data_IF_163857235081
#
_entry.id   IF_163857235081
#
_cell.length_a   1.000
_cell.length_b   1.000
_cell.length_c   1.000
_cell.angle_alpha   90.00
_cell.angle_beta   90.00
_cell.angle_gamma   90.00
#
_symmetry.space_group_name_H-M   'P 1'
#
loop_
_entity.id
_entity.type
_entity.pdbx_description
1 polymer ?
#
# COMPACT_ATOMS: atom_id res chain seq x y z
N UNK A 1 9.21 -14.74 -6.04
CA UNK A 1 9.89 -13.62 -7.68
C UNK A 1 8.68 -12.55 -7.57
N UNK A 2 9.37 -11.15 -7.90
CA UNK A 2 7.93 -9.87 -8.34
C UNK A 2 8.15 -9.93 -9.35
N UNK A 3 6.54 -10.15 -10.35
CA UNK A 3 6.84 -10.01 -11.48
C UNK A 3 5.55 -9.32 -11.92
N UNK A 4 6.27 -8.39 -13.12
CA UNK A 4 5.68 -7.22 -13.26
C UNK A 4 4.86 -7.25 -15.01
N UNK A 5 3.88 -7.76 -15.38
CA UNK A 5 3.28 -7.99 -16.47
C UNK A 5 2.59 -6.56 -16.99
N UNK A 6 2.91 -6.02 -18.09
CA UNK A 6 2.71 -5.63 -18.92
C UNK A 6 1.59 -6.12 -19.86
N UNK A 7 0.31 -5.23 -19.88
CA UNK A 7 -1.22 -5.43 -20.92
C UNK A 7 -1.41 -4.31 -21.60
N UNK A 8 -1.71 -4.80 -23.15
CA UNK A 8 -1.63 -3.60 -23.73
C UNK A 8 -3.28 -3.39 -24.51
N UNK A 9 -3.52 -2.49 -24.32
CA UNK A 9 -4.88 -2.46 -24.79
C UNK A 9 -5.27 -2.41 -25.98
N UNK A 10 -4.73 -3.37 -26.74
CA UNK A 10 -5.28 -3.62 -28.41
C UNK A 10 -5.26 -5.14 -27.69
N UNK A 11 -5.05 -5.75 -26.79
CA UNK A 11 -5.07 -6.92 -26.21
C UNK A 11 -6.37 -7.14 -25.10
N UNK A 12 -6.66 -6.14 -24.45
CA UNK A 12 -7.76 -6.25 -23.99
C UNK A 12 -9.00 -5.77 -24.62
N UNK A 13 -8.85 -5.04 -25.60
CA UNK A 13 -10.09 -4.20 -26.49
C UNK A 13 -10.93 -5.26 -27.14
N UNK A 14 -9.96 -6.18 -27.68
CA UNK A 14 -10.64 -7.60 -28.60
C UNK A 14 -11.52 -8.35 -27.56
N UNK A 15 -11.27 -7.68 -26.23
CA UNK A 15 -12.42 -9.30 -25.12
C UNK A 15 -13.35 -8.56 -24.60
N UNK A 16 -14.71 -9.66 -24.93
CA UNK A 16 -15.24 -9.23 -24.09
C UNK A 16 -14.95 -8.94 -22.49
N UNK A 17 -15.84 -7.90 -21.82
CA UNK A 17 -16.05 -7.48 -20.35
C UNK A 17 -15.38 -8.98 -19.49
N UNK A 18 -16.42 -9.51 -19.55
CA UNK A 18 -16.06 -10.84 -18.97
C UNK A 18 -15.19 -11.80 -18.71
N UNK A 19 -14.58 -12.10 -20.37
CA UNK A 19 -13.40 -12.31 -20.77
C UNK A 19 -11.76 -11.44 -20.41
N UNK A 20 -11.93 -9.94 -20.11
CA UNK A 20 -11.07 -9.28 -19.85
C UNK A 20 -10.72 -9.52 -18.26
N UNK A 21 -12.00 -9.04 -17.26
CA UNK A 21 -11.92 -10.02 -16.17
C UNK A 21 -11.43 -10.63 -15.38
N UNK A 22 -11.83 -11.97 -16.20
CA UNK A 22 -11.30 -13.03 -16.63
C UNK A 22 -9.85 -13.42 -16.27
N UNK A 23 -9.16 -12.80 -17.44
CA UNK A 23 -8.15 -13.11 -18.06
C UNK A 23 -7.08 -12.09 -16.99
N UNK A 24 -8.18 -10.53 -15.95
CA UNK A 24 -6.57 -9.96 -15.01
C UNK A 24 -7.17 -10.85 -13.63
N UNK A 25 -8.13 -11.36 -13.50
CA UNK A 25 -8.00 -12.58 -12.45
C UNK A 25 -7.02 -13.27 -12.47
N UNK A 26 -7.15 -14.44 -13.50
CA UNK A 26 -5.79 -15.02 -13.94
C UNK A 26 -4.36 -15.00 -13.62
N UNK A 27 -4.21 -13.42 -13.88
CA UNK A 27 -2.73 -13.00 -13.61
C UNK A 27 -3.06 -12.89 -12.83
N UNK A 28 -3.36 -11.71 -11.72
CA UNK A 28 -3.36 -11.18 -10.65
C UNK A 28 -3.18 -12.96 -9.63
N UNK A 29 -3.49 -13.63 -9.73
CA UNK A 29 -3.85 -15.29 -9.08
C UNK A 29 -2.30 -15.69 -9.22
N UNK A 30 -2.09 -15.23 -10.34
CA UNK A 30 -0.68 -16.02 -10.49
C UNK A 30 0.72 -15.13 -9.70
N UNK A 31 0.49 -14.50 -9.24
CA UNK A 31 1.25 -13.23 -8.13
C UNK A 31 1.59 -12.02 -9.47
N UNK A 32 1.00 -11.52 -10.42
CA UNK A 32 1.80 -11.14 -11.08
C UNK A 32 0.99 -9.39 -11.02
N UNK A 33 1.77 -8.34 -10.62
CA UNK A 33 1.22 -6.92 -10.52
C UNK A 33 1.06 -6.71 -12.41
N UNK A 34 -0.22 -6.11 -12.99
CA UNK A 34 -0.62 -5.93 -14.20
C UNK A 34 -0.50 -4.45 -14.41
N UNK A 35 0.10 -4.01 -14.98
CA UNK A 35 0.43 -2.27 -15.65
C UNK A 35 -0.50 -2.78 -17.29
N UNK A 36 -2.03 -2.51 -16.63
CA UNK A 36 -3.12 -2.32 -18.23
C UNK A 36 -2.76 -1.10 -18.51
N UNK A 37 -2.53 -0.71 -19.75
CA UNK A 37 -2.96 0.49 -20.72
C UNK A 37 -4.29 1.06 -20.73
N UNK A 38 -4.31 1.88 -20.48
CA UNK A 38 -5.77 2.44 -20.58
C UNK A 38 -6.79 2.34 -18.76
N UNK A 39 -7.73 2.36 -19.19
CA UNK A 39 -8.58 1.93 -17.56
C UNK A 39 -9.45 0.91 -18.25
N UNK A 40 -10.27 0.03 -17.47
CA UNK A 40 -11.01 -0.62 -17.15
C UNK A 40 -12.84 0.13 -17.50
N UNK A 41 -14.02 0.23 -17.88
CA UNK A 41 -15.17 0.95 -17.47
C UNK A 41 -15.11 0.77 -16.07
N UNK A 42 -16.26 1.79 -15.27
CA UNK A 42 -16.73 1.67 -13.87
C UNK A 42 -17.10 0.15 -13.80
N UNK A 43 -17.98 -0.33 -14.93
CA UNK A 43 -19.04 -1.52 -14.63
C UNK A 43 -18.04 -2.58 -14.66
N UNK A 44 -16.87 -2.66 -14.93
CA UNK A 44 -15.57 -3.53 -15.19
C UNK A 44 -14.84 -3.82 -13.97
N UNK A 45 -14.58 -2.78 -13.68
CA UNK A 45 -14.06 -2.50 -12.48
C UNK A 45 -14.61 -3.06 -11.42
N UNK A 46 -16.02 -2.48 -11.16
CA UNK A 46 -17.04 -2.85 -10.35
C UNK A 46 -17.11 -4.72 -10.07
N UNK A 47 -17.21 -4.82 -11.41
CA UNK A 47 -17.62 -6.68 -11.33
C UNK A 47 -16.28 -7.01 -11.54
N UNK A 48 -14.92 -6.91 -11.63
CA UNK A 48 -13.45 -7.19 -11.33
C UNK A 48 -13.41 -7.62 -9.52
N UNK A 49 -13.94 -6.29 -8.72
CA UNK A 49 -14.02 -6.29 -7.35
C UNK A 49 -14.84 -7.34 -6.93
N UNK A 50 -16.39 -7.31 -7.66
CA UNK A 50 -17.14 -8.25 -7.05
C UNK A 50 -16.63 -9.75 -7.60
N UNK A 51 -16.07 -10.07 -8.34
CA UNK A 51 -15.67 -12.02 -8.82
C UNK A 51 -14.44 -11.63 -7.95
N UNK A 52 -13.84 -11.04 -7.43
CA UNK A 52 -12.13 -10.90 -6.55
C UNK A 52 -13.06 -11.42 -5.21
N UNK A 53 -13.77 -10.58 -4.77
CA UNK A 53 -14.78 -11.06 -3.62
C UNK A 53 -15.39 -12.38 -3.23
N UNK A 54 -15.69 -13.08 -4.51
CA UNK A 54 -16.21 -14.20 -4.57
C UNK A 54 -15.33 -15.49 -4.73
N UNK A 55 -13.76 -15.16 -4.82
CA UNK A 55 -12.49 -15.73 -5.49
C UNK A 55 -11.70 -15.82 -3.84
N UNK A 56 -11.63 -15.11 -3.04
CA UNK A 56 -10.90 -14.87 -1.89
C UNK A 56 -11.16 -16.04 -1.35
N UNK A 57 -9.69 -16.78 -1.01
CA UNK A 57 -9.18 -17.76 -0.09
C UNK A 57 -8.08 -17.35 0.82
N UNK A 58 -7.49 -18.89 1.51
CA UNK A 58 -6.34 -19.01 1.84
C UNK A 58 -5.38 -18.14 1.44
N UNK A 59 -5.22 -18.60 0.12
CA UNK A 59 -4.09 -18.28 -1.14
C UNK A 59 -3.93 -16.74 -1.70
N UNK A 60 -5.53 -16.38 -2.03
CA UNK A 60 -5.94 -14.94 -2.58
C UNK A 60 -6.45 -14.15 -2.05
N UNK A 61 -5.82 -13.17 -1.36
CA UNK A 61 -6.44 -12.24 -0.15
C UNK A 61 -6.78 -11.08 -1.16
N UNK A 62 -7.67 -11.00 -2.19
CA UNK A 62 -8.19 -9.93 -3.26
C UNK A 62 -7.19 -8.95 -4.14
N UNK A 63 -7.69 -8.13 -4.41
CA UNK A 63 -6.79 -7.28 -5.41
C UNK A 63 -6.36 -5.73 -5.15
N UNK A 64 -5.34 -5.04 -5.37
CA UNK A 64 -5.34 -3.38 -5.23
C UNK A 64 -5.37 -3.05 -6.48
N UNK A 65 -6.40 -2.00 -6.94
CA UNK A 65 -6.27 -1.43 -7.95
C UNK A 65 -6.16 -0.22 -8.51
N UNK A 66 -5.30 0.39 -8.50
CA UNK A 66 -5.02 1.64 -8.91
C UNK A 66 -5.07 2.53 -10.21
N UNK A 67 -5.77 3.44 -10.59
CA UNK A 67 -5.80 4.26 -11.90
C UNK A 67 -5.08 5.90 -11.90
N UNK A 68 -3.94 5.58 -13.11
CA UNK A 68 -3.16 6.55 -12.98
C UNK A 68 -3.07 7.31 -14.39
N UNK A 69 -3.43 9.03 -14.12
CA UNK A 69 -3.55 9.55 -15.66
C UNK A 69 -2.28 10.26 -15.79
N UNK A 70 -1.70 10.29 -17.09
CA UNK A 70 -0.65 11.42 -17.40
C UNK A 70 -1.30 12.82 -17.30
N UNK A 71 -0.36 13.39 -16.23
CA UNK A 71 -0.81 14.95 -16.06
C UNK A 71 -0.05 15.80 -16.56
N UNK A 72 -0.30 16.34 -17.98
CA UNK A 72 -0.28 17.36 -18.78
C UNK A 72 0.27 18.48 -17.71
N UNK A 73 1.55 18.00 -17.19
CA UNK A 73 2.03 19.19 -16.47
C UNK A 73 2.29 20.51 -17.42
N UNK A 74 1.94 21.71 -16.82
CA UNK A 74 1.96 22.98 -17.44
C UNK A 74 1.61 23.09 -18.98
N UNK A 75 0.60 23.85 -19.42
CA UNK A 75 0.09 24.61 -21.06
C UNK A 75 -1.33 25.07 -20.96
N UNK A 76 -0.99 26.63 -21.78
CA UNK A 76 -1.59 27.51 -22.27
C UNK A 76 -3.05 26.87 -22.94
N UNK A 77 -4.09 28.10 -22.70
CA UNK A 77 -5.63 28.02 -23.25
C UNK A 77 -5.79 27.33 -24.20
N UNK A 78 -4.89 26.87 -25.52
CA UNK A 78 -4.50 26.25 -26.36
C UNK A 78 -4.84 24.94 -26.46
N UNK A 79 -3.74 24.13 -25.44
CA UNK A 79 -3.71 22.81 -25.41
C UNK A 79 -4.64 22.36 -24.72
N UNK A 80 -5.51 23.22 -23.91
CA UNK A 80 -7.26 22.82 -23.11
C UNK A 80 -7.92 22.42 -24.20
N UNK A 81 -7.68 22.84 -25.53
CA UNK A 81 -8.45 22.89 -26.49
C UNK A 81 -8.24 21.55 -27.06
N UNK A 82 -7.00 21.22 -27.34
CA UNK A 82 -6.62 19.98 -27.36
C UNK A 82 -6.85 19.00 -26.76
N UNK A 83 -6.37 19.09 -25.63
CA UNK A 83 -6.94 18.17 -24.39
C UNK A 83 -8.41 17.98 -24.23
N UNK A 84 -9.19 18.67 -24.65
CA UNK A 84 -10.52 17.89 -25.31
C UNK A 84 -10.80 17.72 -26.34
N UNK A 85 -10.27 17.89 -27.41
CA UNK A 85 -10.30 16.67 -28.52
C UNK A 85 -9.85 15.53 -28.38
N UNK A 86 -8.45 15.53 -27.65
CA UNK A 86 -7.99 13.89 -27.70
C UNK A 86 -8.83 13.64 -26.59
N UNK A 87 -9.39 13.81 -25.88
CA UNK A 87 -10.22 13.15 -24.73
C UNK A 87 -11.77 12.79 -25.83
N UNK A 88 -11.79 13.85 -26.35
CA UNK A 88 -13.02 12.92 -27.32
C UNK A 88 -12.78 11.96 -28.28
N UNK A 89 -11.54 12.01 -28.73
CA UNK A 89 -11.16 10.36 -29.48
C UNK A 89 -9.99 9.53 -28.73
N UNK A 90 -9.73 9.64 -27.92
CA UNK A 90 -9.59 8.70 -26.95
C UNK A 90 -9.63 8.34 -25.96
N UNK A 91 -11.08 9.47 -25.40
CA UNK A 91 -11.86 8.86 -24.55
C UNK A 91 -11.23 7.93 -23.15
N UNK A 92 -11.97 6.98 -23.12
CA UNK A 92 -11.38 5.78 -22.13
C UNK A 92 -10.15 5.18 -22.20
N UNK A 93 -9.47 5.32 -23.35
CA UNK A 93 -8.07 4.88 -23.34
C UNK A 93 -7.34 5.51 -22.92
N UNK A 94 -7.43 6.91 -22.15
CA UNK A 94 -6.50 7.75 -20.98
C UNK A 94 -6.10 7.02 -19.69
N UNK A 95 -4.85 6.66 -19.65
CA UNK A 95 -4.47 6.34 -18.49
C UNK A 95 -3.50 4.91 -18.57
N UNK A 96 -3.01 4.39 -17.18
CA UNK A 96 -2.33 3.26 -16.83
C UNK A 96 -3.11 2.67 -15.61
N UNK A 97 -4.12 1.87 -16.13
CA UNK A 97 -4.46 0.42 -14.51
C UNK A 97 -3.50 -0.12 -14.28
N UNK A 98 -2.81 -0.29 -12.77
CA UNK A 98 -1.92 -0.89 -11.99
C UNK A 98 -3.38 -1.69 -11.12
N UNK A 99 -3.08 -3.17 -11.48
CA UNK A 99 -3.35 -4.18 -10.64
C UNK A 99 -2.49 -4.93 -9.92
N UNK A 100 -3.10 -5.44 -8.90
CA UNK A 100 -1.83 -6.57 -8.27
C UNK A 100 -2.66 -7.34 -6.88
N UNK A 101 -2.04 -8.80 -6.37
CA UNK A 101 -2.70 -9.33 -5.42
C UNK A 101 -2.46 -8.42 -4.15
N UNK A 102 -3.45 -8.19 -3.37
CA UNK A 102 -3.29 -7.73 -1.78
C UNK A 102 -2.49 -8.45 -1.11
N UNK A 103 -2.05 -9.94 -1.76
CA UNK A 103 -0.92 -10.71 -0.67
C UNK A 103 0.45 -9.99 -0.76
N UNK A 104 0.77 -9.35 -2.06
CA UNK A 104 2.07 -8.50 -2.33
C UNK A 104 1.56 -6.98 -2.14
N UNK A 105 0.39 -6.61 -2.59
CA UNK A 105 0.50 -5.07 -2.71
C UNK A 105 0.24 -4.25 -1.16
N UNK A 106 0.63 -4.13 -0.49
CA UNK A 106 -0.05 -3.11 0.68
C UNK A 106 -0.34 -1.89 0.18
N UNK A 107 -0.33 -0.95 -0.64
CA UNK A 107 -0.10 0.07 -0.44
C UNK A 107 0.12 0.74 -2.32
N UNK A 108 -0.11 1.32 -2.86
CA UNK A 108 -0.18 2.20 -4.28
C UNK A 108 -0.41 3.53 -3.90
N UNK A 109 0.91 4.41 -4.13
CA UNK A 109 0.96 5.68 -3.93
C UNK A 109 1.17 6.33 -4.74
N UNK A 110 0.32 7.38 -5.38
CA UNK A 110 0.73 8.49 -6.49
C UNK A 110 1.87 9.52 -6.10
N UNK A 111 2.09 9.93 -6.68
CA UNK A 111 2.52 11.22 -6.90
C UNK A 111 2.84 11.58 -8.79
N UNK A 112 2.84 13.03 -8.65
CA UNK A 112 3.00 13.66 -9.82
C UNK A 112 4.09 13.11 -11.27
N UNK A 113 5.08 12.65 -9.90
CA UNK A 113 6.03 12.22 -11.28
C UNK A 113 6.68 10.52 -10.86
N UNK A 114 6.10 9.91 -10.21
CA UNK A 114 6.29 8.29 -10.24
C UNK A 114 4.96 8.07 -8.94
N UNK A 115 5.24 6.62 -9.57
CA UNK A 115 4.50 5.48 -8.62
C UNK A 115 4.86 4.64 -7.57
N UNK A 116 4.71 4.71 -6.48
CA UNK A 116 5.39 4.01 -5.37
C UNK A 116 3.83 2.70 -4.78
N UNK A 117 4.69 1.49 -5.26
CA UNK A 117 4.21 -0.25 -4.59
C UNK A 117 5.03 -0.14 -3.52
N UNK A 118 3.74 -0.50 -2.07
CA UNK A 118 4.77 -1.01 -0.95
C UNK A 118 4.48 -2.10 -0.79
N UNK A 119 5.03 -3.22 -0.96
CA UNK A 119 5.16 -4.84 -0.98
C UNK A 119 5.51 -5.35 0.61
N UNK A 120 4.68 -6.03 0.39
CA UNK A 120 4.89 -6.73 2.09
C UNK A 120 5.86 -8.41 1.70
N UNK A 121 7.33 -7.88 2.03
CA UNK A 121 8.29 -8.56 1.84
C UNK A 121 8.19 -9.60 3.13
N UNK A 122 7.98 -10.49 2.60
CA UNK A 122 8.31 -11.75 3.69
C UNK A 122 9.86 -12.03 4.19
N UNK A 123 10.60 -10.51 4.81
CA UNK A 123 11.78 -10.27 5.62
C UNK A 123 11.57 -10.51 6.87
N UNK A 124 11.81 -12.02 6.71
CA UNK A 124 12.10 -12.81 8.41
C UNK A 124 12.54 -11.93 9.42
N UNK A 125 11.86 -12.15 10.29
CA UNK A 125 11.76 -11.19 11.41
C UNK A 125 12.79 -11.90 12.02
N UNK A 126 13.64 -12.92 11.63
CA UNK A 126 15.49 -13.85 11.84
C UNK A 126 16.49 -12.38 12.24
N UNK A 127 16.44 -11.57 11.72
CA UNK A 127 17.10 -10.17 11.84
C UNK A 127 17.10 -9.05 13.03
N UNK A 128 16.17 -9.16 13.67
CA UNK A 128 15.73 -8.19 14.41
C UNK A 128 16.54 -8.96 16.35
N UNK A 129 16.26 -10.08 16.04
CA UNK A 129 16.87 -11.09 17.48
C UNK A 129 18.58 -10.74 17.86
N UNK A 130 19.37 -10.30 16.84
CA UNK A 130 20.60 -10.82 16.76
C UNK A 130 21.41 -9.72 17.63
N UNK A 131 20.77 -8.50 18.29
CA UNK A 131 21.60 -7.38 18.99
C UNK A 131 20.97 -7.30 20.56
N UNK A 132 21.49 -8.72 21.34
CA UNK A 132 21.45 -8.55 22.60
C UNK A 132 23.09 -8.20 22.99
N UNK A 133 23.61 -7.02 23.22
CA UNK A 133 25.34 -6.82 23.35
C UNK A 133 24.91 -5.79 24.63
N UNK A 134 25.26 -6.11 25.76
CA UNK A 134 26.22 -5.63 26.80
C UNK A 134 25.49 -4.25 26.89
N UNK A 135 24.75 -3.93 27.75
CA UNK A 135 24.27 -2.89 28.99
C UNK A 135 24.82 -3.52 30.26
N UNK A 136 25.69 -3.29 30.77
CA UNK A 136 26.15 -3.19 31.75
C UNK A 136 25.49 -3.10 33.33
N UNK A 137 25.00 -3.80 34.18
CA UNK A 137 23.83 -3.42 35.29
C UNK A 137 24.71 -2.64 36.21
N UNK A 138 24.54 -1.21 35.96
CA UNK A 138 25.27 -0.21 37.23
C UNK A 138 24.24 -1.10 38.16
N UNK A 139 25.21 -1.88 39.23
CA UNK A 139 24.15 -1.98 40.48
C UNK A 139 23.70 -0.61 41.15
N UNK A 140 22.79 -0.25 41.61
CA UNK A 140 22.83 1.22 42.83
C UNK A 140 23.08 0.81 43.54
N UNK A 141 24.50 1.48 44.59
CA UNK A 141 24.87 1.54 45.97
C UNK A 141 23.64 1.44 46.75
N UNK A 142 24.02 0.23 47.71
CA UNK A 142 22.64 0.09 48.97
C UNK A 142 22.66 1.21 49.98
N UNK A 143 21.78 2.14 50.31
CA UNK A 143 22.21 2.93 51.52
C UNK A 143 22.87 2.30 52.56
N UNK A 144 24.20 3.28 53.01
CA UNK A 144 24.72 2.54 54.58
C UNK A 144 23.12 2.61 55.56
N UNK A 145 23.94 1.61 56.80
CA UNK A 145 22.93 1.80 57.91
C UNK A 145 22.95 2.74 59.04
N UNK A 146 23.67 4.08 58.31
CA UNK A 146 23.79 5.16 59.70
C UNK A 146 22.77 5.76 59.93
N UNK A 147 21.89 5.97 59.18
CA UNK A 147 20.56 7.05 59.34
C UNK A 147 19.56 6.41 59.69
N UNK A 148 20.00 6.01 61.17
CA UNK A 148 18.26 5.93 62.13
C UNK A 148 19.18 6.74 63.84
N UNK A 149 18.26 7.18 64.16
CA UNK A 149 17.97 7.79 65.64
C UNK A 149 18.30 8.99 65.77
N UNK A 150 17.75 10.38 66.19
CA UNK A 150 16.65 10.67 67.10
C UNK A 150 16.50 12.01 67.35
N UNK A 151 14.59 12.32 67.28
CA UNK A 151 14.62 13.18 68.22
C UNK A 151 13.35 12.86 68.51
N UNK A 152 12.59 12.32 69.42
CA UNK A 152 11.30 12.87 70.67
C UNK A 152 11.42 14.52 70.69
N UNK A 153 10.30 14.79 69.70
CA UNK A 153 9.62 16.36 70.73
C UNK A 153 8.87 17.17 70.01
N UNK A 154 8.65 16.69 68.78
CA UNK A 154 7.34 17.39 68.09
C UNK A 154 5.79 16.96 67.89
N UNK A 155 5.80 15.89 68.92
CA UNK A 155 4.09 15.62 69.54
C UNK A 155 4.05 16.79 70.41
N UNK A 156 3.67 18.29 69.92
CA UNK A 156 2.50 19.49 70.94
C UNK A 156 2.96 20.55 70.66
N UNK A 157 2.26 21.00 69.68
CA UNK A 157 1.70 22.55 69.19
C UNK A 157 1.10 22.28 67.81
N UNK A 158 -0.01 22.16 67.89
CA UNK A 158 -1.40 22.69 67.04
C UNK A 158 -2.69 22.05 67.05
N UNK A 159 -3.48 22.21 68.43
CA UNK A 159 -4.59 22.31 68.21
C UNK A 159 -5.22 23.72 68.41
N UNK A 160 -6.07 24.34 66.98
CA UNK A 160 -6.80 25.42 67.54
C UNK A 160 -7.82 25.26 65.76
#
# INVERSE_FOLDING_TARGET
MLTLQVVTYQEIEALSSAKRIKKLLDLVKEDKIIFLEGRLKRSEEAELISHTMSEIDDNFKGIEICVVYPEQRNQLFLEKIRSHFINLILGDRQGLTIIGPASIIKEIRRNPDKIQLFTDNGATEASAKGRSNGREKRRKPEPRSDEAILSENDLENNLA
#
